data_IF_707942629363
#
_entry.id   IF_707942629363
#
_cell.length_a   1.000
_cell.length_b   1.000
_cell.length_c   1.000
_cell.angle_alpha   90.00
_cell.angle_beta   90.00
_cell.angle_gamma   90.00
#
_symmetry.space_group_name_H-M   'P 1'
#
loop_
_entity.id
_entity.type
_entity.pdbx_description
1 polymer ?
#
# COMPACT_ATOMS: atom_id res chain seq x y z
N UNK A 1 0.13 1.74 9.98
CA UNK A 1 -0.65 2.81 9.74
C UNK A 1 -0.59 2.29 7.78
N UNK A 2 -1.70 3.23 7.08
CA UNK A 2 -1.88 2.75 6.18
C UNK A 2 -2.43 4.00 5.00
N UNK A 3 -1.78 4.21 4.41
CA UNK A 3 -1.67 5.32 3.54
C UNK A 3 -1.77 5.23 1.84
N UNK A 4 -2.96 5.63 1.12
CA UNK A 4 -3.16 5.68 -0.22
C UNK A 4 -2.35 6.87 -0.67
N UNK A 5 -1.62 6.66 -1.76
CA UNK A 5 -0.70 7.72 -2.36
C UNK A 5 -1.30 8.44 -3.50
N UNK A 6 -1.81 9.87 -3.69
CA UNK A 6 -2.53 9.96 -4.77
C UNK A 6 -1.87 10.44 -5.76
N UNK A 7 -2.17 10.33 -7.29
CA UNK A 7 -1.37 10.64 -8.33
C UNK A 7 -0.98 11.65 -8.64
N UNK A 8 -1.63 12.77 -8.17
CA UNK A 8 -0.95 14.43 -7.86
C UNK A 8 0.01 14.44 -6.75
N UNK A 9 0.31 13.60 -5.73
CA UNK A 9 0.78 13.67 -4.65
C UNK A 9 0.56 15.21 -3.98
N UNK A 10 -0.11 15.32 -3.11
CA UNK A 10 0.60 16.98 -2.14
C UNK A 10 1.28 15.90 -0.83
N UNK A 11 2.85 16.56 -1.29
CA UNK A 11 3.29 15.40 -0.74
C UNK A 11 3.43 16.38 0.94
N UNK A 12 3.58 17.87 2.15
CA UNK A 12 3.19 18.18 2.57
C UNK A 12 2.01 17.72 3.29
N UNK A 13 0.93 17.50 2.33
CA UNK A 13 -0.55 17.15 2.84
C UNK A 13 -0.79 15.67 3.56
N UNK A 14 0.03 15.08 2.64
CA UNK A 14 0.31 13.44 2.70
C UNK A 14 1.17 13.35 3.93
N UNK A 15 1.98 14.20 4.19
CA UNK A 15 2.95 13.85 5.79
C UNK A 15 2.16 14.48 7.02
N UNK A 16 1.34 15.39 6.50
CA UNK A 16 0.10 15.98 7.87
C UNK A 16 -0.72 14.81 8.07
N UNK A 17 -1.26 14.18 6.97
CA UNK A 17 -2.23 13.46 6.94
C UNK A 17 -1.80 11.96 7.69
N UNK A 18 -0.39 11.73 7.45
CA UNK A 18 0.04 10.16 8.33
C UNK A 18 0.34 10.63 9.89
N UNK A 19 0.87 12.45 9.64
CA UNK A 19 1.01 12.34 11.36
C UNK A 19 -0.25 12.73 11.92
N UNK A 20 -1.41 12.66 11.63
CA UNK A 20 -2.92 12.58 12.53
C UNK A 20 -3.23 11.33 12.42
N UNK A 21 -2.59 10.66 11.97
CA UNK A 21 -3.35 9.48 11.59
C UNK A 21 -1.69 8.13 12.68
N UNK A 22 -0.96 8.72 12.51
CA UNK A 22 0.28 8.20 13.46
C UNK A 22 -0.70 8.43 14.73
N UNK A 23 -0.37 9.44 15.15
CA UNK A 23 -1.19 9.90 16.43
C UNK A 23 -2.62 9.45 17.12
N UNK A 24 -2.89 9.46 16.17
CA UNK A 24 -4.81 8.89 16.30
C UNK A 24 -4.69 7.75 16.85
N UNK A 25 -3.51 6.65 15.83
CA UNK A 25 -3.52 4.88 15.94
C UNK A 25 -2.99 4.66 17.67
N UNK A 26 -1.95 6.02 18.27
CA UNK A 26 -1.48 5.25 19.51
C UNK A 26 -2.27 6.25 20.85
N UNK A 27 -3.12 7.59 20.60
CA UNK A 27 -4.14 7.81 21.43
C UNK A 27 -2.77 9.14 22.01
N UNK A 28 -2.55 9.53 21.00
CA UNK A 28 -1.23 10.74 21.16
C UNK A 28 -2.11 11.85 20.73
N UNK A 29 -1.78 13.22 20.82
CA UNK A 29 -2.20 14.70 20.70
C UNK A 29 -1.31 15.22 19.38
N UNK A 30 -1.94 15.36 18.56
CA UNK A 30 -1.19 15.66 17.01
C UNK A 30 -0.44 17.13 17.73
N UNK A 31 0.78 17.56 17.09
CA UNK A 31 1.18 18.86 17.45
C UNK A 31 0.48 20.03 16.61
N UNK A 32 -0.26 20.92 17.73
CA UNK A 32 -0.65 22.13 17.37
C UNK A 32 -0.58 22.90 16.00
N UNK A 33 1.28 23.18 15.81
CA UNK A 33 1.32 23.76 14.60
C UNK A 33 1.79 23.26 13.05
N UNK A 34 0.85 22.26 12.83
CA UNK A 34 0.93 20.60 11.58
C UNK A 34 1.25 21.87 10.10
N UNK A 35 0.01 22.26 10.46
CA UNK A 35 -0.23 23.15 9.21
C UNK A 35 0.48 24.10 8.73
N UNK A 36 1.42 24.65 9.98
CA UNK A 36 1.90 26.32 9.43
C UNK A 36 3.70 25.38 9.35
N UNK A 37 3.91 24.16 9.05
CA UNK A 37 5.51 23.55 9.50
C UNK A 37 5.76 23.23 7.99
N UNK A 38 6.90 23.68 7.05
CA UNK A 38 7.31 23.36 6.15
C UNK A 38 7.45 21.57 5.92
N UNK A 39 7.53 21.08 5.02
CA UNK A 39 7.86 19.62 4.70
C UNK A 39 8.92 19.16 5.39
N UNK A 40 9.89 19.29 5.45
CA UNK A 40 11.76 19.30 6.54
C UNK A 40 11.34 19.08 7.59
N UNK A 41 10.41 19.73 8.21
CA UNK A 41 10.15 19.60 9.85
C UNK A 41 9.05 18.46 9.76
N UNK A 42 7.66 18.72 8.98
CA UNK A 42 6.82 17.50 8.55
C UNK A 42 7.64 16.09 9.06
N UNK A 43 8.95 15.73 8.03
CA UNK A 43 9.73 14.68 7.69
C UNK A 43 10.19 14.53 9.46
N UNK A 44 10.60 15.64 10.00
CA UNK A 44 11.62 14.90 11.23
C UNK A 44 10.45 14.41 12.27
N UNK A 45 9.33 15.33 12.53
CA UNK A 45 7.76 14.94 13.10
C UNK A 45 7.97 13.47 13.23
N UNK A 46 7.83 12.74 11.68
CA UNK A 46 7.42 11.48 11.73
C UNK A 46 8.49 10.42 12.39
N UNK A 47 9.74 10.99 11.83
CA UNK A 47 10.76 10.54 12.24
C UNK A 47 11.02 9.88 13.84
N UNK A 48 10.79 11.15 14.12
CA UNK A 48 10.74 10.96 15.92
C UNK A 48 9.70 10.20 16.21
N UNK A 49 8.54 10.54 15.71
CA UNK A 49 7.64 9.27 16.30
C UNK A 49 7.73 7.88 16.12
N UNK A 50 8.26 7.60 14.74
CA UNK A 50 8.38 6.12 14.47
C UNK A 50 9.60 6.04 15.32
N UNK A 51 10.64 6.44 15.61
CA UNK A 51 11.74 6.17 16.73
C UNK A 51 11.09 5.81 17.74
N UNK A 52 10.39 6.89 18.77
CA UNK A 52 10.16 6.56 19.95
C UNK A 52 9.09 5.65 19.90
N UNK A 53 8.09 5.14 19.09
CA UNK A 53 7.21 4.17 18.87
C UNK A 53 8.09 2.65 18.70
N UNK A 54 9.02 2.93 18.66
CA UNK A 54 10.12 1.52 18.17
C UNK A 54 10.34 1.02 17.27
N UNK A 55 8.70 -0.09 16.89
CA UNK A 55 8.63 -0.81 16.22
C UNK A 55 7.13 -0.42 15.20
N UNK A 56 7.29 -0.61 13.85
CA UNK A 56 6.72 0.53 12.67
C UNK A 56 6.42 -0.88 11.94
N UNK A 57 5.03 -0.79 10.98
CA UNK A 57 4.52 -0.95 9.97
C UNK A 57 3.56 0.01 8.91
N UNK A 58 4.11 0.42 7.98
CA UNK A 58 3.65 1.85 6.97
C UNK A 58 3.18 0.51 5.88
N UNK A 59 2.10 0.90 4.87
CA UNK A 59 2.10 0.71 3.95
C UNK A 59 1.16 1.66 2.92
N UNK A 60 2.06 2.24 2.23
CA UNK A 60 1.92 2.58 1.08
C UNK A 60 1.26 2.89 -0.16
N UNK A 61 0.37 2.78 -0.43
CA UNK A 61 -0.68 2.15 -1.34
C UNK A 61 -1.22 3.26 -2.45
N UNK A 62 -0.73 1.88 -3.49
CA UNK A 62 -1.17 2.89 -4.89
C UNK A 62 0.01 4.20 -5.36
N UNK A 63 1.09 3.84 -5.22
CA UNK A 63 2.35 4.70 -5.46
C UNK A 63 2.69 4.73 -6.80
N UNK A 64 2.58 5.78 -7.17
CA UNK A 64 2.55 6.48 -8.77
C UNK A 64 3.94 6.79 -9.44
N UNK A 65 4.85 7.72 -8.48
CA UNK A 65 6.19 7.61 -9.26
C UNK A 65 6.95 7.47 -8.28
N UNK A 66 8.25 7.51 -8.03
CA UNK A 66 9.41 7.02 -8.11
C UNK A 66 9.64 8.24 -7.52
N UNK A 67 9.86 9.66 -7.40
CA UNK A 67 9.84 10.56 -6.65
C UNK A 67 9.47 10.58 -5.46
N UNK A 68 7.94 9.59 -5.15
CA UNK A 68 7.65 9.64 -3.70
C UNK A 68 8.53 8.74 -2.69
N UNK A 69 8.80 7.74 -3.29
CA UNK A 69 10.33 6.82 -2.53
C UNK A 69 11.04 8.01 -2.39
N UNK A 70 12.09 8.43 -2.74
CA UNK A 70 12.67 9.41 -2.77
C UNK A 70 12.75 10.54 -2.11
N UNK A 71 11.20 10.89 -1.97
CA UNK A 71 11.13 11.72 -0.70
C UNK A 71 10.82 11.45 0.57
N UNK A 72 9.80 9.81 0.74
CA UNK A 72 9.30 9.65 1.85
C UNK A 72 10.52 8.95 2.75
N UNK A 73 11.43 8.06 2.12
CA UNK A 73 12.49 7.85 2.85
C UNK A 73 13.32 8.52 4.06
N UNK A 74 13.56 9.56 3.45
CA UNK A 74 13.93 10.91 4.58
C UNK A 74 13.19 10.54 5.47
N UNK A 75 11.98 10.59 5.77
CA UNK A 75 11.17 10.42 7.25
C UNK A 75 11.18 9.50 8.09
N UNK A 76 11.28 7.98 7.09
CA UNK A 76 11.38 6.77 8.04
C UNK A 76 12.56 6.69 8.86
N UNK A 77 12.89 6.58 9.87
CA UNK A 77 14.02 6.95 10.82
C UNK A 77 14.91 4.97 10.42
N UNK A 78 16.20 5.44 10.20
CA UNK A 78 16.74 3.74 9.73
C UNK A 78 16.93 3.18 11.21
N UNK A 79 17.16 1.92 10.89
CA UNK A 79 17.33 1.09 11.73
C UNK A 79 16.55 -0.25 12.55
N UNK A 80 17.03 -1.67 12.44
CA UNK A 80 16.67 -2.99 12.76
C UNK A 80 15.92 -3.27 13.64
N UNK A 81 14.96 -2.42 13.93
CA UNK A 81 14.17 -3.33 15.52
C UNK A 81 12.74 -3.94 14.98
N UNK A 82 12.83 -4.38 13.30
CA UNK A 82 11.99 -4.80 12.84
C UNK A 82 10.56 -3.89 12.41
N UNK A 83 11.09 -3.02 12.13
CA UNK A 83 10.81 -1.76 11.10
C UNK A 83 9.76 -2.36 9.57
N UNK A 84 8.69 -2.69 9.38
CA UNK A 84 8.59 -2.33 8.17
C UNK A 84 7.93 -1.10 7.22
N UNK A 85 8.22 -1.04 6.08
CA UNK A 85 7.39 -0.32 4.87
C UNK A 85 7.02 -1.11 3.44
N UNK A 86 6.01 -0.99 2.68
CA UNK A 86 5.39 -1.68 2.47
C UNK A 86 4.72 -0.98 1.24
N UNK A 87 5.53 -0.78 -0.13
CA UNK A 87 4.24 0.23 -1.41
C UNK A 87 3.68 -0.80 -2.31
N UNK A 88 2.59 -1.04 -2.50
CA UNK A 88 1.84 -1.17 -3.34
C UNK A 88 1.94 -0.26 -4.98
N UNK A 89 2.14 -0.77 -6.31
CA UNK A 89 2.07 0.02 -7.49
C UNK A 89 1.94 -0.77 -8.47
N UNK A 90 1.26 -0.02 -9.70
CA UNK A 90 0.94 -0.47 -10.54
C UNK A 90 2.67 -0.55 -11.78
N UNK A 91 3.52 0.36 -11.45
CA UNK A 91 4.64 0.86 -11.92
C UNK A 91 6.05 -0.06 -11.23
N UNK A 92 6.67 -0.82 -12.57
CA UNK A 92 7.29 -1.62 -11.64
C UNK A 92 8.88 -1.01 -11.75
N UNK A 93 9.24 0.36 -12.21
CA UNK A 93 10.51 1.30 -12.07
C UNK A 93 10.23 1.63 -10.75
N UNK A 94 8.92 1.78 -10.12
CA UNK A 94 8.72 2.14 -8.82
C UNK A 94 9.23 1.49 -8.21
N UNK A 95 8.74 -0.14 -8.11
CA UNK A 95 8.96 -1.16 -7.17
C UNK A 95 10.63 -1.34 -7.28
N UNK A 96 11.26 -1.42 -8.55
CA UNK A 96 12.56 -1.77 -8.97
C UNK A 96 13.28 -0.23 -8.32
N UNK A 97 12.80 0.77 -8.31
CA UNK A 97 13.52 1.93 -7.34
C UNK A 97 13.69 1.66 -6.10
N UNK A 98 12.38 1.55 -5.37
CA UNK A 98 12.37 1.68 -3.99
C UNK A 98 13.08 0.70 -3.68
N UNK A 99 13.29 -0.35 -4.10
CA UNK A 99 14.43 -1.75 -3.65
C UNK A 99 15.56 -2.04 -3.71
N UNK A 100 16.33 -1.18 -4.72
CA UNK A 100 17.32 -1.18 -5.17
C UNK A 100 19.05 -0.19 -3.73
N UNK A 101 18.04 0.05 -3.18
CA UNK A 101 19.29 0.67 -2.13
C UNK A 101 19.25 -0.31 -0.71
N UNK A 102 18.48 -1.03 -0.26
CA UNK A 102 17.71 -1.94 0.61
C UNK A 102 17.90 -3.34 0.67
N UNK A 103 18.47 -3.48 -0.63
CA UNK A 103 18.00 -5.41 -0.50
C UNK A 103 16.77 -5.69 -0.35
N UNK A 104 16.27 -5.13 -0.57
CA UNK A 104 14.46 -5.54 -0.60
C UNK A 104 13.93 -6.15 -1.31
N UNK A 105 12.99 -6.49 -0.92
CA UNK A 105 11.85 -7.95 -2.11
C UNK A 105 10.99 -7.06 -2.70
N UNK A 106 10.94 -7.28 -4.03
CA UNK A 106 9.76 -6.94 -4.57
C UNK A 106 9.03 -8.37 -5.57
N UNK A 107 7.69 -8.10 -4.77
CA UNK A 107 6.78 -9.05 -4.69
C UNK A 107 5.68 -8.71 -6.08
N UNK A 108 5.73 -9.56 -7.36
CA UNK A 108 5.06 -9.26 -8.43
C UNK A 108 3.68 -10.04 -8.51
N UNK A 109 2.77 -9.17 -8.36
CA UNK A 109 1.47 -9.93 -7.94
C UNK A 109 1.22 -10.51 -9.44
N UNK A 110 1.24 -11.86 -9.08
CA UNK A 110 0.05 -12.79 -10.30
C UNK A 110 -1.38 -13.29 -10.76
N UNK A 111 -1.47 -13.07 -11.88
CA UNK A 111 -2.57 -13.46 -12.27
C UNK A 111 -3.48 -14.97 -11.43
N UNK A 112 -4.72 -15.10 -10.92
CA UNK A 112 -5.16 -16.09 -10.39
C UNK A 112 -4.80 -17.14 -11.35
N UNK A 113 -4.89 -18.48 -10.56
CA UNK A 113 -5.20 -20.01 -11.51
C UNK A 113 -6.58 -20.11 -11.77
N UNK A 114 -6.67 -20.67 -12.66
CA UNK A 114 -8.49 -21.39 -13.37
C UNK A 114 -8.68 -21.88 -12.23
N UNK A 115 -8.48 -22.19 -10.78
CA UNK A 115 -9.11 -22.81 -10.06
C UNK A 115 -9.25 -22.09 -9.02
N UNK A 116 -8.62 -21.05 -8.60
CA UNK A 116 -9.00 -20.12 -7.86
C UNK A 116 -10.34 -18.84 -8.56
N UNK A 117 -9.65 -18.48 -9.90
CA UNK A 117 -10.75 -17.70 -10.48
C UNK A 117 -11.73 -18.31 -10.20
N UNK A 118 -11.69 -19.63 -10.65
CA UNK A 118 -13.62 -20.60 -10.59
C UNK A 118 -13.89 -20.31 -8.97
N UNK A 119 -13.14 -20.24 -8.11
CA UNK A 119 -13.53 -20.31 -6.93
C UNK A 119 -14.17 -18.92 -6.49
N UNK A 120 -13.26 -18.01 -6.53
CA UNK A 120 -13.32 -16.43 -6.25
C UNK A 120 -15.15 -16.03 -7.46
N UNK A 121 -15.39 -16.39 -8.93
CA UNK A 121 -16.50 -16.39 -9.50
C UNK A 121 -17.43 -17.32 -8.63
N UNK A 122 -17.58 -18.46 -8.27
CA UNK A 122 -18.49 -18.97 -7.50
C UNK A 122 -18.77 -18.12 -5.92
N UNK A 123 -17.88 -18.17 -5.49
CA UNK A 123 -18.50 -17.20 -4.29
C UNK A 123 -19.14 -15.96 -4.33
N UNK A 124 -18.80 -14.89 -5.73
CA UNK A 124 -19.06 -13.81 -6.01
C UNK A 124 -20.59 -14.42 -6.86
N UNK A 125 -20.74 -15.16 -7.74
CA UNK A 125 -21.77 -14.97 -8.12
C UNK A 125 -23.00 -15.41 -7.48
N UNK A 126 -22.31 -17.07 -6.99
CA UNK A 126 -23.39 -17.70 -6.55
C UNK A 126 -23.36 -17.98 -4.78
N UNK A 127 -22.69 -17.17 -4.41
CA UNK A 127 -22.95 -17.02 -2.75
C UNK A 127 -22.19 -18.47 -2.01
N UNK A 128 -21.43 -18.27 -2.91
CA UNK A 128 -20.21 -19.94 -2.70
C UNK A 128 -21.09 -20.91 -2.68
N UNK A 129 -22.39 -21.12 -3.49
CA UNK A 129 -22.95 -22.22 -3.57
C UNK A 129 -22.33 -22.83 -5.22
N UNK A 130 -22.42 -23.98 -5.60
CA UNK A 130 -22.32 -24.51 -6.86
C UNK A 130 -22.81 -23.68 -7.91
N UNK A 131 -22.21 -23.59 -9.08
CA UNK A 131 -22.51 -23.05 -10.56
C UNK A 131 -23.71 -24.06 -10.97
N UNK A 132 -25.11 -23.67 -11.19
CA UNK A 132 -25.85 -24.17 -12.12
C UNK A 132 -25.41 -24.86 -13.11
N UNK A 133 -25.35 -26.34 -13.44
CA UNK A 133 -24.93 -27.14 -14.51
C UNK A 133 -25.48 -26.59 -15.94
N UNK A 134 -26.45 -25.81 -15.74
CA UNK A 134 -26.90 -25.20 -17.30
C UNK A 134 -26.26 -23.95 -17.57
N UNK A 135 -25.40 -23.25 -16.30
CA UNK A 135 -24.97 -22.35 -16.92
C UNK A 135 -23.17 -22.21 -16.74
N UNK A 136 -22.60 -23.85 -16.57
CA UNK A 136 -21.23 -23.95 -16.31
C UNK A 136 -20.72 -23.46 -17.66
N UNK A 137 -21.11 -23.75 -18.90
CA UNK A 137 -20.20 -23.59 -20.13
C UNK A 137 -20.44 -22.21 -20.16
N UNK A 138 -21.08 -20.96 -20.40
CA UNK A 138 -21.06 -19.87 -20.11
C UNK A 138 -20.34 -19.18 -18.96
N UNK A 139 -19.97 -19.91 -17.64
CA UNK A 139 -19.24 -19.22 -17.03
C UNK A 139 -17.98 -19.54 -17.02
N UNK A 140 -17.19 -20.45 -17.60
CA UNK A 140 -16.22 -20.89 -18.01
C UNK A 140 -15.97 -20.19 -18.95
N UNK A 141 -16.39 -19.71 -20.04
CA UNK A 141 -16.20 -18.87 -21.33
C UNK A 141 -16.35 -17.20 -20.71
N UNK A 142 -17.08 -16.83 -19.79
CA UNK A 142 -16.66 -15.44 -18.82
C UNK A 142 -14.97 -15.89 -18.26
N UNK A 143 -14.63 -16.94 -17.41
CA UNK A 143 -13.68 -16.64 -16.91
C UNK A 143 -12.34 -17.04 -17.95
N UNK A 144 -12.44 -17.53 -19.03
CA UNK A 144 -11.26 -17.56 -19.78
C UNK A 144 -11.20 -16.22 -20.57
N UNK A 145 -12.42 -15.20 -20.79
CA UNK A 145 -11.78 -13.72 -21.07
C UNK A 145 -11.57 -12.92 -19.78
N UNK A 146 -11.67 -13.50 -18.55
CA UNK A 146 -11.17 -12.56 -17.83
C UNK A 146 -9.26 -12.78 -17.09
N UNK A 147 -8.48 -13.88 -17.79
CA UNK A 147 -7.31 -14.18 -17.77
C UNK A 147 -7.25 -13.69 -16.30
N UNK A 148 -7.42 -14.67 -15.17
CA UNK A 148 -6.98 -14.88 -14.43
C UNK A 148 -7.00 -13.28 -13.01
N UNK A 149 -7.66 -12.23 -13.64
CA UNK A 149 -8.10 -10.89 -13.25
C UNK A 149 -9.24 -10.98 -12.40
N UNK A 150 -8.85 -10.53 -10.97
CA UNK A 150 -9.65 -10.62 -9.83
C UNK A 150 -10.68 -9.54 -9.85
N UNK A 151 -10.72 -8.17 -10.93
CA UNK A 151 -11.23 -7.32 -10.32
C UNK A 151 -12.95 -7.23 -10.55
#
# INVERSE_FOLDING_TARGET
SWVTVSQTCDFPKLLRDLIRKLHKDLDKSVPQSIESMTTAELKEIVKDFLQQAGRYAIVFDDVWDVEFWNKIKFALPEGNYGNRVMLTTRNADVASTSCTESQDYVYRMKPLSNEDSWTLFCNKIFKGNRCPTHLMDVAKAVLDKCDGLPL
#
